data_IF_970188297371
#
_entry.id   IF_970188297371
#
_cell.length_a   1.000
_cell.length_b   1.000
_cell.length_c   1.000
_cell.angle_alpha   90.00
_cell.angle_beta   90.00
_cell.angle_gamma   90.00
#
_symmetry.space_group_name_H-M   'P 1'
#
loop_
_entity.id
_entity.type
_entity.pdbx_description
1 polymer ?
#
# COMPACT_ATOMS: atom_id res chain seq x y z
N UNK A 1 -10.82 -12.21 -18.85
CA UNK A 1 -9.38 -10.99 -18.94
C UNK A 1 -9.89 -9.82 -19.27
N UNK A 2 -9.03 -9.04 -17.58
CA UNK A 2 -9.23 -7.37 -18.26
C UNK A 2 -9.04 -6.57 -19.75
N UNK A 3 -8.37 -7.12 -20.19
CA UNK A 3 -8.60 -6.32 -21.75
C UNK A 3 -7.03 -6.04 -21.80
N UNK A 4 -6.13 -5.69 -20.80
CA UNK A 4 -5.09 -5.74 -20.35
C UNK A 4 -3.37 -6.04 -21.07
N UNK A 5 -2.69 -5.72 -21.26
CA UNK A 5 -1.64 -6.28 -21.92
C UNK A 5 -0.36 -6.35 -20.79
N UNK A 6 -0.90 -6.99 -19.45
CA UNK A 6 -0.14 -6.65 -18.39
C UNK A 6 -0.72 -8.66 -17.50
N UNK A 7 0.38 -8.72 -16.72
CA UNK A 7 0.59 -9.60 -16.30
C UNK A 7 1.49 -10.98 -16.15
N UNK A 8 2.29 -10.60 -17.32
CA UNK A 8 3.48 -11.50 -17.97
C UNK A 8 4.63 -10.39 -18.23
N UNK A 9 5.90 -11.39 -18.28
CA UNK A 9 7.14 -10.72 -18.63
C UNK A 9 7.54 -10.78 -19.60
N UNK A 10 6.69 -9.77 -21.08
CA UNK A 10 6.72 -11.10 -22.53
C UNK A 10 7.23 -9.57 -23.24
N UNK A 11 7.66 -9.50 -24.48
CA UNK A 11 7.85 -8.55 -25.16
C UNK A 11 6.59 -7.96 -25.73
N UNK A 12 6.22 -6.25 -25.57
CA UNK A 12 4.92 -5.76 -25.86
C UNK A 12 4.12 -5.90 -24.92
N UNK A 13 4.37 -6.57 -23.90
CA UNK A 13 3.90 -6.44 -22.50
C UNK A 13 4.48 -4.80 -21.87
N UNK A 14 2.94 -4.19 -20.89
CA UNK A 14 3.30 -3.32 -19.96
C UNK A 14 4.14 -3.49 -19.04
N UNK A 15 5.24 -2.31 -18.86
CA UNK A 15 6.85 -2.90 -18.07
C UNK A 15 6.05 -2.51 -16.63
N UNK A 16 5.08 -3.57 -15.78
CA UNK A 16 4.47 -3.40 -14.49
C UNK A 16 5.17 -4.42 -14.13
N UNK A 17 6.08 -4.34 -13.43
CA UNK A 17 7.15 -5.09 -12.40
C UNK A 17 7.68 -4.87 -10.97
N UNK A 18 7.61 -5.84 -10.69
CA UNK A 18 7.87 -5.92 -9.05
C UNK A 18 8.74 -6.54 -8.84
N UNK A 19 9.96 -5.57 -7.58
CA UNK A 19 11.31 -6.27 -7.54
C UNK A 19 11.18 -6.96 -5.94
N UNK A 20 11.29 -8.19 -5.47
CA UNK A 20 11.23 -8.42 -4.16
C UNK A 20 12.72 -9.31 -3.54
N UNK A 21 13.00 -8.89 -2.26
CA UNK A 21 13.95 -9.15 -1.50
C UNK A 21 14.04 -10.33 -1.23
N UNK A 22 13.70 -12.07 -2.18
CA UNK A 22 13.88 -12.90 -1.66
C UNK A 22 15.53 -13.63 -0.96
N UNK A 23 16.20 -12.75 -0.37
CA UNK A 23 17.12 -12.71 0.73
C UNK A 23 16.96 -13.01 2.29
N UNK A 24 15.11 -12.49 2.51
CA UNK A 24 15.04 -12.16 4.03
C UNK A 24 14.81 -13.43 4.82
N UNK A 25 14.83 -13.88 5.99
CA UNK A 25 14.79 -15.34 6.63
C UNK A 25 13.89 -15.92 6.21
N UNK A 26 12.47 -15.46 6.21
CA UNK A 26 10.87 -16.43 6.19
C UNK A 26 10.63 -16.87 4.69
N UNK A 27 11.97 -15.73 3.87
CA UNK A 27 11.85 -17.04 2.54
C UNK A 27 13.44 -17.99 2.28
N UNK A 28 13.30 -18.28 3.18
CA UNK A 28 14.74 -19.13 3.41
C UNK A 28 14.49 -20.83 4.24
N UNK A 29 14.76 -21.63 3.81
CA UNK A 29 15.76 -22.24 2.30
C UNK A 29 14.39 -21.78 0.93
N UNK A 30 15.18 -21.06 -0.12
CA UNK A 30 14.14 -21.04 -1.38
C UNK A 30 14.48 -21.82 -1.90
N UNK A 31 13.90 -23.15 -1.58
CA UNK A 31 13.66 -24.42 -2.62
C UNK A 31 12.62 -24.06 -3.10
N UNK A 32 11.22 -23.18 -3.37
CA UNK A 32 10.31 -23.14 -4.00
C UNK A 32 10.32 -21.34 -3.62
N UNK A 33 10.55 -20.72 -4.63
CA UNK A 33 10.59 -19.10 -4.69
C UNK A 33 8.78 -19.04 -4.32
N UNK A 34 7.84 -19.21 -5.62
CA UNK A 34 6.64 -19.19 -6.10
C UNK A 34 6.00 -19.43 -4.24
N UNK A 35 6.33 -20.78 -3.94
CA UNK A 35 5.65 -20.59 -2.57
C UNK A 35 5.90 -19.93 -1.43
N UNK A 36 7.00 -19.52 -1.50
CA UNK A 36 7.76 -18.52 -0.44
C UNK A 36 6.78 -17.44 -0.91
N UNK A 37 6.83 -16.67 -1.45
CA UNK A 37 6.00 -14.96 -2.37
C UNK A 37 4.63 -15.76 -1.37
N UNK A 38 4.00 -16.61 -1.87
CA UNK A 38 2.49 -16.61 -1.49
C UNK A 38 2.00 -16.97 0.09
N UNK A 39 3.25 -17.86 0.66
CA UNK A 39 3.18 -18.24 2.13
C UNK A 39 4.05 -17.72 2.89
N UNK A 40 5.04 -16.54 3.02
CA UNK A 40 5.97 -16.14 3.73
C UNK A 40 6.01 -15.09 3.45
N UNK A 41 6.08 -14.05 2.12
CA UNK A 41 6.51 -13.04 1.65
C UNK A 41 5.59 -12.21 2.33
N UNK A 42 5.90 -10.72 2.60
CA UNK A 42 4.68 -9.58 3.06
C UNK A 42 5.07 -8.73 2.11
N UNK A 43 4.38 -7.27 2.46
CA UNK A 43 4.91 -6.11 1.78
C UNK A 43 6.09 -5.64 1.96
N UNK A 44 6.68 -5.98 3.07
CA UNK A 44 7.86 -5.41 3.33
C UNK A 44 8.74 -6.36 2.96
N UNK A 45 8.94 -6.59 1.65
CA UNK A 45 9.45 -7.82 1.29
C UNK A 45 10.00 -6.56 0.19
N UNK A 46 8.92 -5.69 -0.89
CA UNK A 46 9.11 -5.05 -1.84
C UNK A 46 9.94 -4.53 -1.91
N UNK A 47 10.86 -4.15 -2.53
CA UNK A 47 11.65 -3.36 -2.71
C UNK A 47 11.81 -2.00 -3.92
N UNK A 48 11.57 -2.45 -5.12
CA UNK A 48 10.92 -2.04 -6.02
C UNK A 48 9.97 -2.05 -7.19
N UNK A 49 8.68 -1.25 -7.10
CA UNK A 49 7.69 -0.78 -8.05
C UNK A 49 8.02 -0.64 -9.42
N UNK A 50 7.56 -0.71 -10.57
CA UNK A 50 7.73 0.02 -11.92
C UNK A 50 6.39 -0.15 -11.98
N UNK A 51 5.08 0.39 -12.56
CA UNK A 51 3.96 1.07 -13.19
C UNK A 51 4.20 1.51 -14.80
N UNK A 52 4.27 1.05 -15.67
CA UNK A 52 4.28 1.57 -17.18
C UNK A 52 5.08 1.74 -17.18
N UNK A 53 6.71 1.13 -16.82
CA UNK A 53 8.35 1.68 -17.17
C UNK A 53 8.25 2.76 -16.32
N UNK A 54 7.50 3.26 -15.34
CA UNK A 54 7.45 4.29 -14.20
C UNK A 54 8.26 3.73 -12.94
N UNK A 55 9.36 4.31 -12.41
CA UNK A 55 9.72 3.76 -11.00
C UNK A 55 8.19 4.62 -10.06
N UNK A 56 7.84 3.97 -9.30
CA UNK A 56 6.68 4.55 -7.92
C UNK A 56 7.45 4.01 -6.89
N UNK A 57 7.93 3.13 -6.63
CA UNK A 57 8.77 2.53 -5.53
C UNK A 57 10.19 2.16 -5.82
N UNK A 58 11.26 2.56 -5.10
CA UNK A 58 12.28 2.22 -5.14
C UNK A 58 13.08 2.20 -3.68
N UNK A 59 13.85 1.28 -3.30
CA UNK A 59 14.87 0.69 -2.12
C UNK A 59 13.86 0.99 -0.80
N UNK A 60 12.16 0.46 -1.33
CA UNK A 60 11.09 0.55 -0.47
C UNK A 60 10.14 2.02 0.22
N UNK A 61 10.96 2.69 -0.97
CA UNK A 61 9.95 4.21 -0.47
C UNK A 61 9.33 4.97 -1.73
N UNK A 62 8.25 5.18 -1.28
CA UNK A 62 7.84 6.06 -2.36
C UNK A 62 8.64 6.86 -3.48
N UNK A 63 8.09 7.17 -4.41
CA UNK A 63 9.43 8.53 -5.36
C UNK A 63 8.24 9.25 -6.50
N UNK A 64 7.25 8.32 -6.27
CA UNK A 64 6.18 8.99 -6.99
C UNK A 64 4.56 9.81 -6.16
N UNK A 65 4.70 9.57 -4.90
CA UNK A 65 4.02 10.38 -3.76
C UNK A 65 4.62 10.85 -2.77
N UNK A 66 4.53 11.78 -1.93
CA UNK A 66 4.55 12.18 -0.79
C UNK A 66 3.92 11.72 0.20
N UNK A 67 4.51 10.30 1.21
CA UNK A 67 3.95 9.44 2.27
C UNK A 67 3.36 10.44 3.08
N UNK A 68 3.90 11.64 3.90
CA UNK A 68 3.52 12.73 4.98
C UNK A 68 2.65 12.76 4.40
N UNK A 69 2.66 14.16 3.44
CA UNK A 69 0.93 14.72 2.89
C UNK A 69 0.46 13.84 2.89
N UNK A 70 0.28 12.62 1.85
CA UNK A 70 -1.04 11.76 1.73
C UNK A 70 -1.17 11.09 2.84
N UNK A 71 -0.71 10.82 3.83
CA UNK A 71 -1.21 10.36 5.66
C UNK A 71 -2.26 11.11 6.25
N UNK A 72 -1.36 13.01 6.55
CA UNK A 72 -1.98 14.13 6.25
C UNK A 72 -3.54 14.30 5.74
N UNK A 73 -3.48 14.19 4.30
CA UNK A 73 -4.71 13.96 4.33
C UNK A 73 -5.97 13.23 3.86
N UNK A 74 -5.37 12.01 4.37
CA UNK A 74 -6.08 10.70 4.70
C UNK A 74 -6.23 10.76 6.09
N UNK A 75 -6.18 11.63 6.92
CA UNK A 75 -6.26 11.78 8.48
C UNK A 75 -7.74 13.01 8.32
N UNK A 76 -7.12 13.92 7.86
CA UNK A 76 -8.08 15.35 7.87
C UNK A 76 -9.07 14.49 6.78
N UNK A 77 -9.43 14.02 6.16
CA UNK A 77 -10.86 13.30 5.49
C UNK A 77 -11.17 12.40 6.09
N UNK A 78 -10.68 11.57 7.16
CA UNK A 78 -11.16 10.74 8.05
C UNK A 78 -12.22 11.66 8.59
N UNK A 79 -11.13 12.81 9.95
CA UNK A 79 -12.01 13.38 10.61
C UNK A 79 -13.66 13.87 10.08
N UNK A 80 -13.33 14.72 9.09
CA UNK A 80 -14.16 15.49 7.93
C UNK A 80 -15.46 14.72 8.15
N UNK A 81 -15.31 13.22 7.70
CA UNK A 81 -15.97 12.05 7.40
C UNK A 81 -16.94 12.17 8.99
N UNK A 82 -15.62 11.74 10.34
CA UNK A 82 -16.74 11.55 11.37
C UNK A 82 -17.27 12.57 11.86
N UNK A 83 -17.35 14.12 11.45
CA UNK A 83 -17.95 15.06 11.98
C UNK A 83 -18.81 15.41 11.07
N UNK A 84 -19.46 15.06 9.66
CA UNK A 84 -20.50 14.72 9.24
C UNK A 84 -20.96 14.07 9.85
N UNK A 85 -21.36 12.15 10.24
CA UNK A 85 -21.79 10.73 10.64
C UNK A 85 -21.89 11.89 12.05
N UNK A 86 -21.65 12.33 12.85
CA UNK A 86 -21.78 12.78 14.25
C UNK A 86 -23.04 13.80 14.14
N UNK A 87 -22.88 14.58 13.09
CA UNK A 87 -23.69 15.11 13.13
C UNK A 87 -25.76 15.10 12.63
N UNK A 88 -24.84 14.08 12.10
CA UNK A 88 -26.61 13.24 11.28
C UNK A 88 -26.67 12.46 12.66
N UNK A 89 -25.90 11.65 13.30
CA UNK A 89 -26.33 10.36 14.09
C UNK A 89 -25.59 10.76 15.78
N UNK A 90 -25.70 11.56 16.25
CA UNK A 90 -25.60 12.38 17.92
C UNK A 90 -25.45 10.89 18.73
N UNK A 91 -26.26 9.92 18.39
CA UNK A 91 -26.07 8.67 19.17
C UNK A 91 -24.91 7.63 19.07
N UNK A 92 -23.93 7.68 17.81
CA UNK A 92 -22.63 7.28 17.58
C UNK A 92 -21.91 7.61 18.65
N UNK A 93 -21.53 9.32 18.98
CA UNK A 93 -20.58 9.40 20.16
C UNK A 93 -20.07 8.76 21.28
N UNK A 94 -21.23 7.50 21.67
CA UNK A 94 -20.84 6.86 22.40
C UNK A 94 -19.71 5.95 21.85
N UNK A 95 -19.44 5.62 20.35
CA UNK A 95 -18.67 4.31 20.40
C UNK A 95 -17.55 4.82 19.30
N UNK A 96 -17.36 6.01 18.97
CA UNK A 96 -16.26 6.27 18.37
C UNK A 96 -15.22 6.85 19.35
N UNK A 97 -14.13 6.82 18.92
CA UNK A 97 -13.08 7.52 19.57
C UNK A 97 -13.34 8.95 19.72
N UNK A 98 -13.97 9.28 20.84
CA UNK A 98 -14.14 10.95 21.41
C UNK A 98 -13.22 11.87 20.69
N UNK A 99 -13.82 13.10 19.96
CA UNK A 99 -12.51 14.12 19.67
C UNK A 99 -11.13 14.01 20.05
N UNK A 100 -10.22 13.46 19.40
CA UNK A 100 -8.55 13.42 19.91
C UNK A 100 -8.62 15.24 19.73
N UNK A 101 -8.72 15.70 21.19
CA UNK A 101 -7.96 17.19 21.35
C UNK A 101 -6.98 17.81 20.83
N UNK A 102 -7.29 18.72 20.25
CA UNK A 102 -6.26 19.36 19.77
C UNK A 102 -5.21 19.70 20.58
N UNK A 103 -4.10 19.01 20.59
CA UNK A 103 -2.78 19.52 21.26
C UNK A 103 -1.75 18.35 20.93
N UNK A 104 -0.90 18.49 19.76
CA UNK A 104 0.24 19.37 20.07
C UNK A 104 0.78 20.41 19.01
#
# INVERSE_FOLDING_TARGET
MLGLRAGAIERGAEADIVLLDARRPWCKPAFNLAASIVYSASSGDVDTVIVRGKPVIIGGRHVALDEERALLQAEVAAMNFLEKILDEHPELESVLPARSEKEI
#
